data_IF_162605440050
#
_entry.id   IF_162605440050
#
_cell.length_a   1.000
_cell.length_b   1.000
_cell.length_c   1.000
_cell.angle_alpha   90.00
_cell.angle_beta   90.00
_cell.angle_gamma   90.00
#
_symmetry.space_group_name_H-M   'P 1'
#
loop_
_entity.id
_entity.type
_entity.pdbx_description
1 polymer ?
#
# COMPACT_ATOMS: atom_id res chain seq x y z
N UNK A 1 -11.64 7.72 19.38
CA UNK A 1 -10.69 7.51 18.45
C UNK A 1 -9.74 8.74 18.29
N UNK A 2 -11.08 10.23 17.59
CA UNK A 2 -10.04 11.12 17.47
C UNK A 2 -9.97 12.28 18.77
N UNK A 3 -10.18 11.52 20.23
CA UNK A 3 -9.87 12.32 21.51
C UNK A 3 -8.82 11.57 21.67
N UNK A 4 -8.84 10.45 21.95
CA UNK A 4 -7.69 9.73 22.21
C UNK A 4 -6.48 9.77 21.56
N UNK A 5 -6.39 10.02 20.21
CA UNK A 5 -5.16 10.65 19.26
C UNK A 5 -4.91 12.07 19.95
N UNK A 6 -5.84 13.09 20.52
CA UNK A 6 -5.51 14.00 21.63
C UNK A 6 -4.99 13.73 22.43
N UNK A 7 -5.06 13.31 23.30
CA UNK A 7 -4.57 13.18 24.74
C UNK A 7 -3.63 12.28 25.09
N UNK A 8 -2.66 11.66 24.01
CA UNK A 8 -1.59 10.61 23.92
C UNK A 8 -2.02 9.65 24.68
N UNK A 9 -3.51 9.07 24.25
CA UNK A 9 -3.47 7.75 25.45
C UNK A 9 -3.10 6.51 25.11
N UNK A 10 -2.31 6.06 26.59
CA UNK A 10 -1.96 4.70 26.77
C UNK A 10 -2.96 3.86 26.07
N UNK A 11 -2.38 3.00 25.21
CA UNK A 11 -3.31 2.24 24.51
C UNK A 11 -2.01 0.98 24.85
N UNK A 12 -2.82 0.22 25.71
CA UNK A 12 -3.11 -0.99 25.91
C UNK A 12 -0.72 -1.13 26.21
N UNK A 13 -0.44 -0.38 26.94
CA UNK A 13 0.55 -0.10 27.23
C UNK A 13 1.78 0.46 26.40
N UNK A 14 1.58 0.57 25.48
CA UNK A 14 2.47 1.72 24.03
C UNK A 14 1.94 3.04 24.07
N UNK A 15 2.97 3.26 24.56
CA UNK A 15 3.03 5.39 24.17
C UNK A 15 3.04 5.72 22.68
N UNK A 16 1.84 6.44 22.14
CA UNK A 16 1.85 6.96 20.93
C UNK A 16 2.47 8.66 22.05
N UNK A 17 3.42 9.25 21.49
CA UNK A 17 4.19 10.63 21.14
C UNK A 17 3.83 11.49 20.14
N UNK A 18 2.17 12.54 20.08
CA UNK A 18 2.69 13.64 19.12
C UNK A 18 3.55 14.44 18.96
N UNK A 19 4.23 14.93 18.30
CA UNK A 19 5.44 16.03 18.16
C UNK A 19 4.51 16.72 16.73
N UNK A 20 3.76 18.20 17.16
CA UNK A 20 3.49 18.97 16.00
C UNK A 20 4.46 19.20 15.23
N UNK A 21 4.32 19.05 13.62
CA UNK A 21 5.32 19.55 12.63
C UNK A 21 4.50 20.53 11.91
N UNK A 22 4.94 21.48 11.26
CA UNK A 22 4.20 22.49 10.44
C UNK A 22 3.39 21.74 9.17
N UNK A 23 4.18 20.30 8.55
CA UNK A 23 3.70 19.69 7.53
C UNK A 23 2.98 18.80 7.89
N UNK A 24 2.30 18.63 9.11
CA UNK A 24 1.25 17.41 9.78
C UNK A 24 2.27 16.74 10.87
N UNK A 25 1.28 15.88 11.60
CA UNK A 25 1.66 15.11 12.52
C UNK A 25 2.24 14.46 12.53
N UNK A 26 3.59 13.88 13.00
CA UNK A 26 4.50 12.69 13.57
C UNK A 26 4.11 12.29 14.44
N UNK A 27 3.58 10.39 14.53
CA UNK A 27 3.47 9.93 15.45
C UNK A 27 4.68 8.92 15.46
N UNK A 28 5.06 9.03 16.97
CA UNK A 28 6.18 7.89 17.65
C UNK A 28 5.43 6.80 18.01
N UNK A 29 5.85 5.82 17.63
CA UNK A 29 5.46 4.27 18.11
C UNK A 29 6.35 3.74 18.94
N UNK A 30 6.30 3.43 20.01
CA UNK A 30 6.89 2.23 20.65
C UNK A 30 6.91 0.95 20.39
N UNK A 31 7.71 -0.05 20.31
CA UNK A 31 7.49 -0.70 19.96
C UNK A 31 8.64 -1.82 21.21
N UNK A 32 7.55 -2.85 20.93
CA UNK A 32 8.19 -3.96 21.92
C UNK A 32 9.32 -4.65 22.06
N UNK A 33 10.16 -4.56 20.57
CA UNK A 33 11.69 -4.77 20.68
C UNK A 33 12.05 -3.80 19.56
N UNK A 34 13.62 -3.28 19.78
CA UNK A 34 13.83 -2.39 18.88
C UNK A 34 13.35 -0.82 19.06
N UNK A 35 13.90 0.36 17.85
CA UNK A 35 13.79 1.52 18.24
C UNK A 35 12.52 2.53 17.84
N UNK A 36 11.46 2.92 18.73
CA UNK A 36 10.86 3.69 18.25
C UNK A 36 10.43 4.13 16.24
N UNK A 37 9.35 3.59 15.88
CA UNK A 37 8.73 3.86 14.96
C UNK A 37 8.04 5.25 14.74
N UNK A 38 8.84 6.10 13.96
CA UNK A 38 8.53 7.29 13.28
C UNK A 38 7.53 6.92 12.27
N UNK A 39 6.48 7.87 12.46
CA UNK A 39 5.78 7.70 11.39
C UNK A 39 4.43 8.53 11.41
N UNK A 40 4.54 9.37 9.86
CA UNK A 40 3.00 9.97 9.54
C UNK A 40 1.95 9.09 9.12
N UNK A 41 2.26 7.85 8.54
CA UNK A 41 0.94 7.20 7.70
C UNK A 41 -0.14 6.62 8.68
N UNK A 42 -1.32 7.36 8.59
CA UNK A 42 -2.35 7.00 8.91
C UNK A 42 -2.34 5.37 9.15
N UNK A 43 -2.29 4.02 7.78
CA UNK A 43 -2.79 2.85 8.29
C UNK A 43 -1.55 2.60 9.14
N UNK A 44 -0.57 3.13 9.18
CA UNK A 44 1.02 2.60 10.39
C UNK A 44 0.07 2.75 11.89
N UNK A 45 -0.18 3.75 11.59
CA UNK A 45 -0.99 4.25 13.37
C UNK A 45 -1.73 3.71 13.58
N UNK A 46 -2.96 3.22 12.44
CA UNK A 46 -4.27 2.74 12.81
C UNK A 46 -3.89 0.94 13.33
N UNK A 47 -2.71 0.35 12.49
CA UNK A 47 -2.31 -1.18 12.87
C UNK A 47 -2.27 -1.31 14.30
N UNK A 48 -1.86 0.05 14.77
CA UNK A 48 -1.44 -0.03 16.36
C UNK A 48 -1.91 -0.10 17.41
N UNK A 49 -3.42 0.53 17.33
CA UNK A 49 -4.29 0.89 17.87
C UNK A 49 -4.89 -0.18 18.72
N UNK A 50 -4.59 -0.53 19.73
CA UNK A 50 -5.38 -1.51 20.60
C UNK A 50 -6.07 -0.58 21.90
N UNK A 51 -7.61 -1.56 21.91
CA UNK A 51 -8.14 -0.89 23.36
C UNK A 51 -8.30 -2.10 24.36
N UNK A 52 -8.44 -1.91 25.68
CA UNK A 52 -8.55 -2.98 26.38
C UNK A 52 -10.08 -3.48 26.50
N UNK A 53 -11.04 -2.65 26.51
CA UNK A 53 -12.14 -3.33 26.67
C UNK A 53 -12.53 -3.90 24.96
N UNK A 54 -12.89 -4.96 24.55
CA UNK A 54 -13.23 -6.10 23.78
C UNK A 54 -14.41 -5.58 22.78
N UNK A 55 -15.00 -5.06 23.34
CA UNK A 55 -16.10 -4.60 22.77
C UNK A 55 -15.75 -2.72 21.39
N UNK A 56 -14.84 -2.14 22.66
CA UNK A 56 -14.35 -0.65 21.83
C UNK A 56 -13.18 -1.82 20.82
N UNK A 57 -12.19 -2.34 21.22
CA UNK A 57 -11.42 -2.70 20.35
C UNK A 57 -11.68 -3.81 19.13
N UNK A 58 -12.89 -4.35 19.28
CA UNK A 58 -13.32 -5.05 17.94
C UNK A 58 -14.62 -3.53 17.18
N UNK A 59 -14.93 -2.19 17.86
CA UNK A 59 -14.77 -1.15 17.22
C UNK A 59 -13.69 -0.71 16.24
N UNK A 60 -12.45 -0.71 16.84
CA UNK A 60 -11.24 -0.30 16.71
C UNK A 60 -10.79 -1.42 15.56
N UNK A 61 -10.83 -2.33 15.54
CA UNK A 61 -10.62 -3.45 14.02
C UNK A 61 -11.03 -3.24 13.39
N UNK A 62 -12.35 -3.01 13.35
CA UNK A 62 -13.78 -2.00 11.83
C UNK A 62 -12.65 -1.09 11.11
N UNK A 63 -12.51 -0.05 12.04
CA UNK A 63 -11.68 1.16 11.55
C UNK A 63 -10.43 0.43 10.78
N UNK A 64 -9.13 0.14 11.40
CA UNK A 64 -8.38 -0.69 10.79
C UNK A 64 -8.53 -1.52 10.03
N UNK A 65 -9.47 -2.25 9.72
CA UNK A 65 -9.88 -2.65 8.14
C UNK A 65 -10.28 -1.71 7.10
N UNK A 66 -10.81 -1.08 7.53
CA UNK A 66 -11.22 0.29 6.76
C UNK A 66 -9.42 0.90 5.89
N UNK A 67 -8.92 1.20 6.97
CA UNK A 67 -7.38 2.14 6.58
C UNK A 67 -6.80 1.39 5.43
N UNK A 68 -6.64 -0.27 6.19
CA UNK A 68 -5.74 -1.11 5.66
C UNK A 68 -6.36 -1.26 4.28
N UNK A 69 -7.58 -1.76 3.37
CA UNK A 69 -8.40 -1.46 2.59
C UNK A 69 -8.19 -0.57 1.50
N UNK A 70 -7.93 0.76 2.15
CA UNK A 70 -8.10 1.93 1.12
C UNK A 70 -6.07 1.90 1.22
N UNK A 71 -5.45 1.31 1.69
CA UNK A 71 -4.07 1.25 1.48
C UNK A 71 -3.49 0.19 0.82
N UNK A 72 -3.98 -0.70 0.57
CA UNK A 72 -3.64 -1.57 -0.46
C UNK A 72 -4.60 -1.21 -1.19
N UNK A 73 -5.69 -0.58 -1.64
CA UNK A 73 -6.63 -0.29 -3.16
C UNK A 73 -5.89 0.89 -3.63
N UNK A 74 -5.68 1.57 -3.13
CA UNK A 74 -5.06 2.96 -3.39
C UNK A 74 -3.80 3.35 -3.19
N UNK A 75 -2.83 3.04 -2.10
CA UNK A 75 -1.94 3.50 -1.50
C UNK A 75 -1.57 4.34 -0.74
N UNK A 76 -3.01 5.37 -0.84
CA UNK A 76 -2.87 6.57 -0.10
C UNK A 76 -4.12 7.17 0.18
N UNK A 77 -4.08 7.89 1.20
CA UNK A 77 -5.83 8.20 1.39
C UNK A 77 -5.94 7.69 2.44
N UNK A 78 -5.51 6.92 3.80
CA UNK A 78 -5.90 6.20 4.64
C UNK A 78 -6.17 6.96 5.74
N UNK A 79 -6.18 8.00 6.03
CA UNK A 79 -6.27 9.04 7.07
C UNK A 79 -7.84 9.56 6.67
N UNK A 80 -7.63 10.27 5.72
CA UNK A 80 -9.31 10.70 4.99
C UNK A 80 -10.21 9.32 4.75
N UNK A 81 -9.61 8.09 4.51
CA UNK A 81 -11.15 7.38 5.43
C UNK A 81 -11.21 6.94 6.52
N UNK A 82 -10.32 7.15 7.22
CA UNK A 82 -10.56 6.84 8.92
C UNK A 82 -11.70 8.28 9.18
N UNK A 83 -11.10 9.29 9.40
CA UNK A 83 -11.99 10.28 9.11
C UNK A 83 -13.29 10.37 8.74
N UNK A 84 -13.76 10.22 7.23
CA UNK A 84 -15.08 9.81 7.00
C UNK A 84 -15.57 8.53 7.73
N UNK A 85 -15.19 7.44 7.85
CA UNK A 85 -15.75 6.21 8.39
C UNK A 85 -15.87 7.22 10.26
N UNK A 86 -15.38 7.89 10.66
CA UNK A 86 -15.39 8.49 11.76
C UNK A 86 -16.87 9.23 11.93
N UNK A 87 -17.19 9.81 11.09
CA UNK A 87 -18.18 11.24 10.41
C UNK A 87 -19.47 10.27 10.27
N UNK A 88 -19.52 9.28 8.92
CA UNK A 88 -20.17 8.30 8.89
C UNK A 88 -21.29 7.57 9.91
N UNK A 89 -20.71 6.96 10.44
CA UNK A 89 -20.34 6.10 12.20
C UNK A 89 -21.54 7.03 12.79
N UNK A 90 -20.76 8.31 13.42
CA UNK A 90 -21.58 9.28 14.33
C UNK A 90 -22.47 9.95 13.72
N UNK A 91 -22.44 10.33 12.54
CA UNK A 91 -24.21 10.56 12.07
C UNK A 91 -25.08 9.42 11.64
N UNK A 92 -24.36 8.67 11.44
CA UNK A 92 -25.22 7.02 11.09
C UNK A 92 -26.07 6.76 12.79
N UNK A 93 -25.19 6.54 13.79
CA UNK A 93 -25.93 6.35 14.98
C UNK A 93 -26.55 7.24 15.32
N UNK A 94 -26.39 8.44 15.66
CA UNK A 94 -27.25 9.47 15.94
C UNK A 94 -28.97 9.34 15.25
N UNK A 95 -29.06 8.50 13.68
CA UNK A 95 -30.08 9.13 13.45
C UNK A 95 -31.11 7.15 13.92
N UNK A 96 -30.12 6.48 13.93
CA UNK A 96 -30.81 4.84 14.30
C UNK A 96 -30.94 5.16 16.09
N UNK A 97 -30.00 6.08 16.69
CA UNK A 97 -30.73 6.00 17.88
C UNK A 97 -32.07 7.07 17.97
N UNK A 98 -32.28 7.77 17.23
CA UNK A 98 -33.72 8.44 16.91
C UNK A 98 -34.82 7.54 16.58
N UNK A 99 -34.60 6.44 16.10
CA UNK A 99 -35.41 5.37 15.42
C UNK A 99 -35.55 5.12 14.25
N UNK A 100 -34.34 5.61 13.24
CA UNK A 100 -34.65 4.98 12.10
C UNK A 100 -34.04 3.24 11.87
N UNK A 101 -34.36 2.88 10.89
CA UNK A 101 -33.92 1.81 10.59
C UNK A 101 -32.63 1.77 10.04
N UNK A 102 -32.24 0.66 10.37
CA UNK A 102 -30.42 1.01 9.93
C UNK A 102 -30.40 0.36 8.60
N UNK A 103 -30.79 -0.56 8.40
CA UNK A 103 -30.95 -0.97 6.52
C UNK A 103 -31.32 -0.06 5.67
N UNK A 104 -32.43 0.82 6.14
CA UNK A 104 -32.65 1.66 5.23
C UNK A 104 -31.64 2.96 5.24
N UNK A 105 -31.11 2.88 6.28
CA UNK A 105 -29.64 4.53 6.61
C UNK A 105 -28.85 3.50 5.66
N UNK A 106 -28.44 2.08 5.89
CA UNK A 106 -27.55 1.61 4.91
C UNK A 106 -27.95 1.80 3.39
N UNK A 107 -28.90 1.54 2.97
CA UNK A 107 -29.42 2.12 1.50
C UNK A 107 -28.94 3.48 0.71
N UNK A 108 -29.36 4.40 2.35
CA UNK A 108 -29.83 5.96 1.69
C UNK A 108 -27.40 6.46 1.68
N UNK A 109 -26.70 5.44 2.17
CA UNK A 109 -25.46 5.42 2.25
C UNK A 109 -24.93 5.21 1.00
N UNK A 110 -25.44 3.94 0.42
CA UNK A 110 -25.05 2.98 -0.39
C UNK A 110 -25.20 4.26 -2.03
N UNK A 111 -26.31 4.66 -2.21
CA UNK A 111 -26.80 5.64 -2.90
C UNK A 111 -25.80 6.48 -2.92
N UNK A 112 -26.00 7.24 -1.97
CA UNK A 112 -25.56 8.68 -1.72
C UNK A 112 -23.50 8.25 -1.62
N UNK A 113 -23.27 6.82 -1.68
CA UNK A 113 -21.50 6.64 -1.81
C UNK A 113 -21.59 6.97 -3.42
N UNK A 114 -22.62 6.17 -4.05
CA UNK A 114 -22.53 5.79 -5.81
C UNK A 114 -22.74 7.40 -6.24
N UNK A 115 -23.69 7.88 -5.84
CA UNK A 115 -23.76 9.49 -5.98
C UNK A 115 -22.44 10.54 -6.46
N UNK A 116 -21.34 10.38 -5.50
CA UNK A 116 -20.53 10.84 -4.94
C UNK A 116 -19.33 10.47 -5.58
N UNK A 117 -19.11 8.99 -5.90
CA UNK A 117 -18.08 8.74 -6.90
C UNK A 117 -18.58 8.49 -8.12
N UNK A 118 -19.76 8.93 -9.18
CA UNK A 118 -19.86 9.45 -10.00
C UNK A 118 -19.11 10.64 -10.37
N UNK A 119 -20.11 11.53 -9.01
CA UNK A 119 -19.72 12.57 -9.10
C UNK A 119 -17.96 13.36 -8.95
N UNK A 120 -17.12 12.25 -8.57
CA UNK A 120 -15.84 12.58 -7.93
C UNK A 120 -15.11 12.00 -9.70
N UNK A 121 -15.61 10.96 -10.36
CA UNK A 121 -15.27 10.34 -11.79
C UNK A 121 -15.57 11.39 -12.66
N UNK A 122 -16.42 12.32 -12.54
CA UNK A 122 -16.65 12.94 -13.57
C UNK A 122 -16.00 14.53 -13.66
N UNK A 123 -15.46 14.65 -12.48
CA UNK A 123 -14.42 16.13 -12.29
C UNK A 123 -13.03 15.68 -11.93
N UNK A 124 -12.94 14.50 -12.26
CA UNK A 124 -11.47 14.17 -11.94
C UNK A 124 -10.67 14.47 -13.46
N UNK A 125 -9.41 14.68 -13.09
CA UNK A 125 -8.56 15.34 -14.20
C UNK A 125 -7.47 14.20 -14.63
N UNK A 126 -7.52 13.51 -15.62
CA UNK A 126 -6.89 12.56 -16.12
C UNK A 126 -5.31 13.03 -16.19
N UNK A 127 -4.14 12.59 -15.45
CA UNK A 127 -2.81 12.92 -15.07
C UNK A 127 -2.49 12.81 -16.71
N UNK A 128 -2.15 11.89 -17.31
CA UNK A 128 -1.92 11.02 -18.47
C UNK A 128 -0.46 11.46 -18.64
N UNK A 129 0.24 11.88 -19.83
CA UNK A 129 1.65 12.31 -20.03
C UNK A 129 2.09 13.38 -19.26
N UNK A 130 1.68 14.17 -18.54
CA UNK A 130 2.02 15.09 -18.05
C UNK A 130 2.36 14.68 -16.57
N UNK A 131 4.10 15.15 -16.95
CA UNK A 131 4.93 14.82 -15.93
C UNK A 131 5.08 15.67 -14.53
N UNK A 132 5.13 16.99 -14.72
CA UNK A 132 4.57 18.58 -13.82
C UNK A 132 3.56 17.91 -13.42
N UNK A 133 2.18 17.25 -13.71
CA UNK A 133 1.26 16.68 -12.57
C UNK A 133 1.53 15.71 -12.23
N UNK A 134 2.40 14.56 -12.85
CA UNK A 134 3.03 13.36 -11.91
C UNK A 134 3.72 13.96 -10.84
N UNK A 135 4.83 15.04 -10.81
CA UNK A 135 5.82 15.48 -9.71
C UNK A 135 4.60 16.25 -8.72
N UNK A 136 3.63 16.99 -9.30
CA UNK A 136 2.45 17.31 -7.91
C UNK A 136 1.93 16.04 -7.15
N UNK A 137 1.48 15.48 -7.93
CA UNK A 137 0.80 14.24 -7.04
C UNK A 137 1.57 13.13 -5.92
N UNK A 138 3.10 13.20 -6.82
CA UNK A 138 4.23 12.45 -6.29
C UNK A 138 4.39 13.49 -4.88
N UNK A 139 4.31 14.66 -4.85
CA UNK A 139 4.79 16.26 -3.80
C UNK A 139 3.71 15.94 -3.10
N UNK A 140 2.52 15.82 -3.04
CA UNK A 140 1.01 15.41 -2.18
C UNK A 140 1.92 14.24 -1.44
N UNK A 141 1.84 13.02 -1.90
CA UNK A 141 1.62 11.83 -1.64
C UNK A 141 2.98 11.81 -0.69
N UNK A 142 3.95 12.62 -0.81
CA UNK A 142 5.05 12.36 -0.05
C UNK A 142 5.38 13.90 1.09
N UNK A 143 3.68 13.79 1.36
CA UNK A 143 3.73 14.97 2.73
C UNK A 143 4.00 16.30 2.45
N UNK A 144 3.92 16.76 0.84
CA UNK A 144 4.38 18.18 0.55
C UNK A 144 5.46 18.10 -0.06
N UNK A 145 6.68 17.17 0.44
CA UNK A 145 8.15 17.07 -0.11
C UNK A 145 8.32 17.59 -1.40
N UNK A 146 8.90 18.40 -1.92
CA UNK A 146 8.85 18.67 -3.61
C UNK A 146 10.50 18.11 -3.87
N UNK A 147 11.08 17.61 -2.86
CA UNK A 147 12.63 16.78 -3.27
C UNK A 147 12.40 15.31 -4.10
N UNK A 148 11.33 14.83 -2.97
CA UNK A 148 10.88 13.38 -3.17
C UNK A 148 9.89 13.32 -4.43
N UNK A 149 9.03 14.44 -4.55
CA UNK A 149 8.09 14.81 -5.84
C UNK A 149 8.87 14.31 -6.82
N UNK A 150 10.11 15.45 -7.18
CA UNK A 150 10.56 16.25 -8.31
C UNK A 150 11.77 13.97 -8.67
N UNK A 151 12.08 13.79 -7.64
CA UNK A 151 12.86 12.47 -7.74
C UNK A 151 12.10 11.47 -8.15
N UNK A 152 10.46 11.20 -7.58
CA UNK A 152 9.77 10.01 -8.51
C UNK A 152 9.29 10.48 -9.93
N UNK A 153 9.31 12.12 -10.08
CA UNK A 153 8.66 12.30 -11.04
C UNK A 153 9.62 12.13 -12.26
N UNK A 154 11.14 12.16 -12.18
CA UNK A 154 12.37 11.77 -12.73
C UNK A 154 12.45 10.36 -13.12
N UNK A 155 12.05 9.36 -11.82
CA UNK A 155 12.05 8.18 -11.82
C UNK A 155 10.41 7.55 -13.03
N UNK A 156 9.83 8.14 -12.85
CA UNK A 156 8.84 7.79 -13.77
C UNK A 156 9.10 8.14 -14.90
N UNK A 157 9.91 8.85 -15.59
CA UNK A 157 10.18 9.74 -16.92
C UNK A 157 11.37 8.54 -17.55
N UNK A 158 12.06 7.65 -16.37
CA UNK A 158 13.30 6.79 -17.08
C UNK A 158 12.48 5.65 -17.21
N UNK A 159 11.39 5.11 -16.29
CA UNK A 159 10.67 3.16 -16.31
C UNK A 159 9.74 3.63 -17.40
N UNK A 160 9.26 4.68 -17.81
CA UNK A 160 7.81 4.87 -18.06
C UNK A 160 6.31 4.55 -17.36
N UNK A 161 5.35 4.70 -18.35
CA UNK A 161 3.70 4.31 -17.63
C UNK A 161 4.06 3.13 -17.02
N UNK A 162 4.26 1.95 -17.59
CA UNK A 162 4.15 0.84 -17.02
C UNK A 162 5.30 0.13 -16.48
N UNK A 163 6.33 1.30 -15.95
CA UNK A 163 7.43 0.65 -14.74
C UNK A 163 6.82 0.27 -13.68
N UNK A 164 7.65 -0.17 -12.74
CA UNK A 164 7.55 -0.36 -11.58
C UNK A 164 8.61 0.48 -10.41
N UNK A 165 8.16 0.98 -9.60
CA UNK A 165 8.85 1.62 -8.65
C UNK A 165 8.72 1.35 -7.37
N UNK A 166 10.06 0.95 -7.10
CA UNK A 166 10.24 0.40 -5.57
C UNK A 166 10.96 1.26 -4.85
N UNK A 167 10.74 1.20 -3.17
CA UNK A 167 11.45 2.78 -2.45
C UNK A 167 12.41 1.33 -1.64
N UNK A 168 13.46 1.67 -1.61
CA UNK A 168 14.22 1.06 -0.25
C UNK A 168 14.91 1.66 0.46
N UNK A 169 15.73 1.11 1.35
CA UNK A 169 16.16 2.31 2.65
C UNK A 169 17.61 1.74 1.38
N UNK A 170 18.53 2.90 1.69
CA UNK A 170 19.79 2.71 1.24
C UNK A 170 20.64 2.79 2.27
N UNK A 171 22.31 2.10 2.01
CA UNK A 171 23.13 2.38 2.92
C UNK A 171 23.95 3.59 2.83
N UNK A 172 23.40 4.38 1.93
CA UNK A 172 24.64 5.85 1.64
C UNK A 172 23.51 6.85 1.90
N UNK A 173 24.25 7.60 2.53
CA UNK A 173 23.39 9.28 3.08
C UNK A 173 22.94 9.86 2.05
N UNK A 174 23.04 9.64 0.98
CA UNK A 174 22.36 10.50 -0.47
C UNK A 174 21.56 9.58 -0.71
N UNK A 175 20.10 10.01 -1.17
CA UNK A 175 18.80 9.52 -1.86
C UNK A 175 19.15 9.52 -3.35
N UNK A 176 19.13 8.19 -4.09
CA UNK A 176 19.46 8.01 -5.66
C UNK A 176 18.22 7.62 -6.05
N UNK A 177 18.40 7.21 -7.23
CA UNK A 177 17.69 6.00 -8.58
C UNK A 177 18.48 5.65 -8.86
N UNK A 178 17.93 4.36 -8.21
CA UNK A 178 18.68 3.21 -9.60
C UNK A 178 17.70 2.51 -10.38
N UNK A 179 18.01 2.23 -11.67
CA UNK A 179 17.72 1.93 -12.73
C UNK A 179 17.45 1.23 -13.08
N UNK A 180 17.03 0.05 -13.07
CA UNK A 180 16.88 -1.58 -14.00
C UNK A 180 16.09 -1.71 -15.30
N UNK A 181 16.75 -2.52 -15.85
CA UNK A 181 16.12 -2.49 -17.28
C UNK A 181 15.54 -3.71 -16.94
N UNK A 182 14.19 -3.84 -17.28
CA UNK A 182 13.25 -5.06 -16.87
C UNK A 182 12.62 -5.57 -15.82
N UNK A 183 12.27 -6.57 -15.31
CA UNK A 183 11.31 -6.84 -13.91
C UNK A 183 12.11 -7.12 -12.83
N UNK A 184 12.46 -7.06 -11.77
CA UNK A 184 13.05 -7.40 -10.38
C UNK A 184 11.72 -7.93 -9.55
N UNK A 185 11.90 -9.26 -9.24
CA UNK A 185 10.66 -10.26 -8.14
C UNK A 185 11.97 -10.27 -7.04
N UNK A 186 10.80 -9.75 -5.18
CA UNK A 186 11.15 -10.31 -4.44
C UNK A 186 11.81 -11.85 -4.09
N UNK A 187 11.22 -12.71 -5.30
CA UNK A 187 11.32 -13.73 -4.49
C UNK A 187 11.79 -14.66 -6.13
N UNK A 188 13.06 -15.11 -6.15
CA UNK A 188 13.74 -16.07 -6.90
C UNK A 188 13.66 -17.39 -6.88
N UNK A 189 14.23 -18.67 -7.11
CA UNK A 189 13.91 -19.92 -7.55
C UNK A 189 13.77 -20.47 -6.37
N UNK A 190 12.54 -22.10 -6.53
CA UNK A 190 11.89 -22.31 -5.66
C UNK A 190 13.01 -23.43 -4.35
N UNK A 191 14.01 -24.09 -5.42
CA UNK A 191 14.92 -24.81 -4.87
C UNK A 191 16.35 -24.74 -5.47
N UNK A 192 17.50 -24.60 -4.45
CA UNK A 192 18.69 -24.05 -4.92
C UNK A 192 19.03 -25.30 -5.93
N UNK A 193 18.63 -26.63 -6.50
CA UNK A 193 18.71 -27.03 -7.55
C UNK A 193 18.58 -26.43 -9.03
N UNK A 194 17.76 -25.33 -9.05
CA UNK A 194 18.03 -24.75 -9.89
C UNK A 194 18.84 -23.61 -10.47
N UNK A 195 19.89 -23.49 -9.77
CA UNK A 195 21.44 -22.75 -9.65
C UNK A 195 21.59 -23.29 -10.80
N UNK A 196 22.31 -22.50 -11.83
CA UNK A 196 23.44 -22.34 -12.86
C UNK A 196 24.44 -22.51 -12.49
N UNK A 197 25.00 -21.49 -11.60
CA UNK A 197 26.20 -20.81 -10.99
C UNK A 197 25.99 -21.32 -9.73
N UNK A 198 26.78 -22.53 -9.35
CA UNK A 198 26.94 -22.45 -7.82
C UNK A 198 27.62 -21.96 -6.74
N UNK A 199 28.72 -21.17 -7.27
CA UNK A 199 29.53 -20.33 -6.63
C UNK A 199 29.38 -19.12 -6.62
N UNK A 200 28.53 -18.72 -7.30
CA UNK A 200 27.62 -17.25 -6.86
C UNK A 200 25.94 -17.32 -6.42
N UNK A 201 25.37 -18.91 -6.66
CA UNK A 201 24.32 -19.19 -6.29
C UNK A 201 23.12 -18.37 -6.95
N UNK A 202 23.78 -18.23 -8.41
CA UNK A 202 22.64 -17.28 -9.36
C UNK A 202 22.64 -18.31 -10.35
N UNK A 203 20.95 -18.29 -10.81
CA UNK A 203 20.83 -18.81 -12.46
C UNK A 203 20.61 -17.77 -13.58
N UNK A 204 21.41 -17.66 -14.04
CA UNK A 204 21.57 -16.62 -15.57
C UNK A 204 20.59 -17.94 -16.68
N UNK A 205 19.77 -17.23 -17.15
CA UNK A 205 19.25 -17.62 -18.59
C UNK A 205 19.52 -16.74 -19.52
N UNK A 206 20.08 -16.73 -20.89
CA UNK A 206 19.68 -16.25 -21.96
C UNK A 206 18.74 -16.29 -22.76
N UNK A 207 17.96 -15.50 -23.03
CA UNK A 207 16.37 -15.59 -23.52
C UNK A 207 16.00 -16.49 -23.60
N UNK A 208 15.46 -16.41 -22.28
CA UNK A 208 14.46 -17.74 -21.61
C UNK A 208 13.10 -17.30 -22.49
N UNK A 209 12.20 -18.85 -22.20
CA UNK A 209 11.33 -18.45 -22.80
C UNK A 209 10.41 -17.99 -21.26
N UNK A 210 9.38 -17.71 -21.11
CA UNK A 210 8.47 -16.96 -19.98
C UNK A 210 7.27 -17.34 -19.65
N UNK A 211 6.81 -18.52 -18.78
CA UNK A 211 5.53 -18.77 -18.54
C UNK A 211 4.50 -18.17 -17.38
N UNK A 212 4.01 -17.96 -17.82
CA UNK A 212 3.10 -16.90 -16.63
C UNK A 212 1.92 -17.64 -16.65
N UNK A 213 1.63 -18.21 -15.19
CA UNK A 213 0.42 -18.67 -14.77
C UNK A 213 0.19 -18.86 -12.98
N UNK A 214 -1.00 -18.93 -13.09
CA UNK A 214 -1.70 -18.15 -11.82
C UNK A 214 -2.25 -18.76 -11.04
N UNK A 215 -1.78 -20.19 -11.15
CA UNK A 215 -2.21 -21.64 -10.17
C UNK A 215 -0.71 -22.03 -9.95
N UNK A 216 -0.21 -22.97 -8.71
CA UNK A 216 0.59 -23.54 -8.39
C UNK A 216 0.29 -25.28 -9.66
N UNK A 217 1.47 -25.07 -10.16
CA UNK A 217 1.58 -26.03 -11.17
C UNK A 217 2.37 -27.61 -10.27
N UNK A 218 1.46 -28.47 -10.37
CA UNK A 218 1.68 -29.89 -9.58
C UNK A 218 2.28 -30.98 -10.16
N UNK A 219 1.58 -31.03 -11.34
CA UNK A 219 1.79 -32.31 -12.54
C UNK A 219 2.52 -32.02 -13.47
N UNK A 220 3.77 -32.30 -13.98
CA UNK A 220 4.18 -32.55 -14.90
C UNK A 220 4.17 -32.40 -16.58
N UNK A 221 2.63 -33.84 -16.82
CA UNK A 221 1.87 -33.67 -17.62
C UNK A 221 1.36 -32.34 -18.23
N UNK A 222 0.83 -31.47 -17.46
CA UNK A 222 0.31 -30.12 -17.83
C UNK A 222 1.69 -29.26 -18.65
N UNK A 223 2.75 -29.30 -18.03
CA UNK A 223 3.97 -28.51 -18.40
C UNK A 223 4.44 -29.35 -19.95
N UNK A 224 4.60 -30.48 -20.48
CA UNK A 224 4.64 -31.53 -21.53
C UNK A 224 5.25 -30.78 -23.06
N UNK A 225 3.47 -30.42 -23.04
CA UNK A 225 3.31 -28.89 -24.29
C UNK A 225 4.00 -28.15 -24.28
N UNK A 226 4.94 -27.41 -23.25
CA UNK A 226 5.56 -26.78 -23.27
C UNK A 226 6.97 -26.50 -23.10
N UNK A 227 7.14 -27.71 -22.76
CA UNK A 227 8.58 -27.96 -22.38
C UNK A 227 9.07 -28.88 -23.43
N UNK A 228 8.47 -29.34 -24.32
CA UNK A 228 9.14 -30.56 -25.19
C UNK A 228 9.22 -29.16 -26.50
N UNK A 229 8.87 -27.98 -27.08
CA UNK A 229 9.11 -26.90 -27.75
C UNK A 229 10.52 -25.78 -26.95
N UNK A 230 10.48 -25.84 -25.86
CA UNK A 230 11.30 -25.46 -24.99
C UNK A 230 12.35 -26.05 -25.50
N UNK A 231 12.78 -27.05 -24.89
CA UNK A 231 14.18 -28.17 -25.23
C UNK A 231 14.49 -28.66 -26.71
N UNK A 232 13.63 -28.66 -27.37
CA UNK A 232 13.84 -28.78 -28.80
C UNK A 232 14.66 -27.33 -29.65
N UNK A 233 13.85 -26.01 -29.01
CA UNK A 233 14.65 -24.58 -29.36
C UNK A 233 16.25 -24.33 -28.84
N UNK A 234 16.51 -25.45 -27.53
CA UNK A 234 17.49 -25.19 -26.76
C UNK A 234 17.66 -23.55 -25.72
N UNK A 235 16.57 -23.14 -25.64
CA UNK A 235 16.28 -22.18 -24.54
C UNK A 235 15.18 -22.67 -23.24
N UNK A 236 15.87 -21.90 -22.09
CA UNK A 236 15.43 -22.45 -20.79
C UNK A 236 13.99 -22.04 -20.90
N UNK A 237 13.50 -22.44 -20.04
CA UNK A 237 12.09 -22.09 -20.03
C UNK A 237 11.72 -21.25 -18.09
N UNK A 238 11.69 -19.90 -17.68
CA UNK A 238 11.33 -19.61 -16.58
C UNK A 238 9.59 -19.36 -16.24
#
# INVERSE_FOLDING_TARGET
ARESLKRGVDLGGRRIIKKKSPKGRTVVIEKKFGAPQITKDGVTVAKEVELEDKFENTGAQLVKSVASKTGDDAGDGTTTATILTQAIVTEGLKNVTAGANPMDLKRGIDKAVNAVVEYIKANAELVGDNYDKIEQVATVSANNDPEIGKLLADAMRKVSKDGVITIEESKSRETSIGVVEGMQFDRGYLSGYFVTDTEKLECVMENPYILIYDKKISNLKELLPILQPAAESGRGLL
#
